data_IF_537636818735
#
_entry.id   IF_537636818735
#
_cell.length_a   1.000
_cell.length_b   1.000
_cell.length_c   1.000
_cell.angle_alpha   90.00
_cell.angle_beta   90.00
_cell.angle_gamma   90.00
#
_symmetry.space_group_name_H-M   'P 1'
#
loop_
_entity.id
_entity.type
_entity.pdbx_description
1 polymer ?
#
# COMPACT_ATOMS: atom_id res chain seq x y z
N UNK A 1 22.39 13.18 10.03
CA UNK A 1 22.68 11.84 11.61
C UNK A 1 21.78 11.49 11.79
N UNK A 2 21.59 9.91 11.63
CA UNK A 2 20.52 8.87 11.76
C UNK A 2 20.21 9.00 13.08
N UNK A 3 19.25 9.15 13.90
CA UNK A 3 18.53 8.45 14.81
C UNK A 3 18.82 6.81 15.43
N UNK A 4 19.40 6.43 16.18
CA UNK A 4 19.01 5.46 16.43
C UNK A 4 18.67 4.73 17.71
N UNK A 5 17.32 4.31 17.34
CA UNK A 5 16.73 3.94 18.58
C UNK A 5 16.73 2.51 19.11
N UNK A 6 17.20 2.31 20.54
CA UNK A 6 17.64 1.02 20.51
C UNK A 6 17.15 -0.13 20.60
N UNK A 7 16.91 -1.65 20.09
CA UNK A 7 15.86 -2.31 20.00
C UNK A 7 15.12 -2.50 21.57
N UNK A 8 16.42 -2.46 22.45
CA UNK A 8 15.56 -2.47 23.85
C UNK A 8 14.58 -2.08 24.33
N UNK A 9 14.48 -0.90 23.38
CA UNK A 9 13.48 0.19 24.36
C UNK A 9 12.44 0.11 23.71
N UNK A 10 12.10 -0.98 22.50
CA UNK A 10 11.19 -1.08 22.04
C UNK A 10 10.22 -2.16 22.46
N UNK A 11 8.93 -2.22 22.69
CA UNK A 11 8.56 -3.54 23.64
C UNK A 11 7.25 -3.62 22.21
N UNK A 12 7.94 -5.11 21.81
CA UNK A 12 6.68 -5.67 20.85
C UNK A 12 5.75 -6.52 21.15
N UNK A 13 5.61 -6.60 22.58
CA UNK A 13 4.90 -7.38 23.21
C UNK A 13 3.02 -7.82 22.61
N UNK A 14 2.58 -6.62 22.77
CA UNK A 14 1.39 -6.21 22.22
C UNK A 14 1.00 -6.67 20.90
N UNK A 15 2.49 -7.30 20.23
CA UNK A 15 2.14 -7.58 18.36
C UNK A 15 1.77 -9.28 18.52
N UNK A 16 2.78 -9.57 19.47
CA UNK A 16 2.18 -11.00 19.55
C UNK A 16 1.28 -11.79 19.89
N UNK A 17 0.27 -11.05 20.71
CA UNK A 17 -0.86 -11.09 20.86
C UNK A 17 -1.90 -11.31 20.14
N UNK A 18 -1.44 -10.30 19.22
CA UNK A 18 -3.04 -9.97 18.40
C UNK A 18 -3.32 -11.02 17.45
N UNK A 19 -2.74 -12.18 16.76
CA UNK A 19 -3.00 -12.82 15.98
C UNK A 19 -2.86 -12.14 14.70
N UNK A 20 -3.85 -12.19 13.88
CA UNK A 20 -4.10 -11.78 12.66
C UNK A 20 -4.45 -10.64 12.18
N UNK A 21 -3.80 -10.10 11.56
CA UNK A 21 -3.88 -8.68 10.94
C UNK A 21 -3.95 -8.52 9.64
N UNK A 22 -4.41 -7.60 8.90
CA UNK A 22 -4.30 -6.96 7.34
C UNK A 22 -4.11 -6.45 6.75
N UNK A 23 -3.36 -6.57 5.95
CA UNK A 23 -1.92 -6.13 4.87
C UNK A 23 -3.11 -5.09 3.84
N UNK A 24 -3.01 -3.85 3.91
CA UNK A 24 -3.84 -3.00 3.14
C UNK A 24 -2.24 -2.09 1.92
N UNK A 25 -2.52 -2.64 0.65
CA UNK A 25 -2.17 -2.01 -0.60
C UNK A 25 -3.20 -1.30 -1.23
N UNK A 26 -3.17 0.30 -1.37
CA UNK A 26 -3.83 1.23 -2.06
C UNK A 26 -3.36 2.26 -2.27
N UNK A 27 -3.90 2.48 -3.50
CA UNK A 27 -3.48 4.15 -4.10
C UNK A 27 -3.75 4.26 -5.55
N UNK A 28 -3.49 5.47 -6.15
CA UNK A 28 -3.89 6.05 -7.63
C UNK A 28 -3.44 4.44 -8.64
N UNK A 29 -2.73 4.01 -8.65
CA UNK A 29 -2.34 2.53 -9.39
C UNK A 29 -4.19 1.50 -9.65
N UNK A 30 -4.67 1.71 -8.04
CA UNK A 30 -5.86 0.76 -8.41
C UNK A 30 -7.21 1.37 -9.22
N UNK A 31 -6.82 2.72 -9.26
CA UNK A 31 -8.21 3.39 -9.89
C UNK A 31 -8.01 2.76 -11.58
N UNK A 32 -6.77 2.42 -11.77
CA UNK A 32 -6.36 2.12 -13.32
C UNK A 32 -6.77 0.45 -13.73
N UNK A 33 -6.55 -0.10 -12.19
CA UNK A 33 -6.03 -1.47 -12.30
C UNK A 33 -4.40 -2.11 -12.71
N UNK A 34 -3.83 -0.90 -12.09
CA UNK A 34 -2.74 -1.30 -12.58
C UNK A 34 -1.71 -2.02 -11.09
N UNK A 35 -1.06 -2.66 -11.24
CA UNK A 35 0.12 -3.78 -10.66
C UNK A 35 0.40 -2.39 -9.74
N UNK A 36 0.49 -1.99 -9.13
CA UNK A 36 1.20 -0.96 -8.39
C UNK A 36 2.24 -0.04 -9.44
N UNK A 37 3.48 0.01 -9.46
CA UNK A 37 4.36 0.90 -10.22
C UNK A 37 4.83 -0.49 -11.29
N UNK A 38 4.97 -1.61 -11.13
CA UNK A 38 5.49 -2.36 -12.32
C UNK A 38 4.77 -1.93 -13.89
N UNK A 39 3.44 -1.17 -13.69
CA UNK A 39 2.97 -1.12 -15.25
C UNK A 39 4.03 0.04 -15.61
N UNK A 40 4.42 0.63 -15.18
CA UNK A 40 5.82 1.55 -15.80
C UNK A 40 6.90 0.74 -16.58
N UNK A 41 6.57 -0.46 -16.15
CA UNK A 41 7.90 -1.37 -16.62
C UNK A 41 7.64 -2.43 -17.30
N UNK A 42 5.88 -2.41 -17.41
CA UNK A 42 5.03 -3.34 -18.73
C UNK A 42 5.27 -4.49 -17.79
N UNK A 43 5.25 -4.80 -16.40
CA UNK A 43 5.26 -5.72 -15.61
C UNK A 43 6.65 -6.71 -15.53
N UNK A 44 7.00 -6.68 -14.50
CA UNK A 44 8.23 -7.22 -14.10
C UNK A 44 7.79 -8.93 -14.44
N UNK A 45 7.05 -9.34 -13.48
CA UNK A 45 6.68 -10.54 -13.76
C UNK A 45 6.11 -11.80 -15.01
N UNK A 46 6.16 -10.59 -15.80
CA UNK A 46 5.66 -10.90 -17.16
C UNK A 46 4.52 -11.97 -17.07
N UNK A 47 3.90 -11.99 -16.61
CA UNK A 47 2.58 -12.66 -16.31
C UNK A 47 1.78 -12.45 -17.37
N UNK A 48 0.93 -13.11 -17.72
CA UNK A 48 0.44 -13.15 -18.98
C UNK A 48 -1.32 -12.22 -18.82
N UNK A 49 -1.72 -11.69 -19.50
CA UNK A 49 -1.37 -10.63 -20.87
C UNK A 49 -0.05 -9.86 -20.02
N UNK A 50 1.08 -9.43 -21.37
CA UNK A 50 1.82 -8.52 -20.70
C UNK A 50 0.72 -7.42 -20.95
N UNK A 51 1.09 -6.62 -19.70
CA UNK A 51 1.13 -5.62 -19.52
C UNK A 51 1.61 -4.03 -20.56
N UNK A 52 0.96 -3.22 -21.17
CA UNK A 52 0.88 -2.10 -21.97
C UNK A 52 2.05 -0.99 -20.68
N UNK A 53 3.17 -0.77 -21.58
CA UNK A 53 3.55 -0.19 -20.48
C UNK A 53 3.30 1.74 -20.60
N UNK A 54 3.17 2.26 -19.41
CA UNK A 54 2.71 3.58 -19.21
C UNK A 54 3.70 3.98 -18.55
N UNK A 55 4.02 5.41 -19.10
CA UNK A 55 5.05 6.32 -18.94
C UNK A 55 5.07 7.09 -17.49
N UNK A 56 6.49 7.33 -16.96
CA UNK A 56 6.25 7.95 -15.84
C UNK A 56 5.88 8.95 -15.34
N UNK A 57 5.43 10.06 -15.99
CA UNK A 57 4.77 11.12 -16.14
C UNK A 57 3.46 10.80 -15.94
N UNK A 58 2.93 9.76 -16.60
CA UNK A 58 1.15 9.44 -17.00
C UNK A 58 0.82 8.57 -15.67
N UNK A 59 1.50 7.92 -15.29
CA UNK A 59 1.85 6.85 -13.87
C UNK A 59 1.63 8.15 -12.70
N UNK A 60 2.52 9.29 -12.32
CA UNK A 60 2.30 9.84 -11.48
C UNK A 60 1.08 11.09 -12.05
N UNK A 61 1.17 11.37 -12.84
CA UNK A 61 -0.06 12.30 -13.45
C UNK A 61 -1.63 11.49 -12.54
N UNK A 62 -1.81 10.17 -12.65
CA UNK A 62 -2.75 9.66 -12.32
C UNK A 62 -3.24 9.89 -10.86
N UNK A 63 -2.42 10.44 -10.06
CA UNK A 63 -2.38 10.91 -9.05
C UNK A 63 -3.01 11.96 -8.63
N UNK A 64 -3.33 12.66 -9.20
CA UNK A 64 -4.23 13.76 -9.04
C UNK A 64 -6.01 13.86 -9.36
N UNK A 65 -5.92 12.51 -10.36
CA UNK A 65 -7.22 11.66 -10.34
C UNK A 65 -7.69 11.04 -9.11
N UNK A 66 -7.03 10.46 -7.93
CA UNK A 66 -7.08 10.00 -7.05
C UNK A 66 -7.95 10.21 -5.97
N UNK A 67 -9.19 10.24 -5.89
CA UNK A 67 -10.42 11.24 -4.79
C UNK A 67 -10.96 9.66 -4.93
N UNK A 68 -10.87 8.60 -3.66
CA UNK A 68 -12.15 8.06 -2.89
C UNK A 68 -12.81 8.11 -2.31
N UNK A 69 -14.26 8.55 -2.57
CA UNK A 69 -14.23 9.45 -2.15
C UNK A 69 -16.03 8.72 -1.35
N UNK A 70 -16.03 7.38 -1.80
CA UNK A 70 -16.37 5.93 -1.03
C UNK A 70 -15.64 5.31 -0.09
N UNK A 71 -14.84 5.99 0.26
CA UNK A 71 -13.58 5.21 1.55
C UNK A 71 -14.33 5.35 2.47
N UNK A 72 -14.11 4.70 3.32
CA UNK A 72 -15.12 4.61 4.92
C UNK A 72 -14.27 3.49 5.67
N UNK A 73 -13.53 4.50 6.24
CA UNK A 73 -12.26 3.77 6.98
C UNK A 73 -12.94 2.87 8.64
N UNK A 74 -14.23 3.58 8.73
CA UNK A 74 -14.86 2.68 10.32
C UNK A 74 -15.30 1.82 9.44
N UNK A 75 -15.95 1.64 8.15
CA UNK A 75 -16.91 0.44 8.19
C UNK A 75 -15.31 -0.77 7.61
N UNK A 76 -14.58 -0.42 7.40
CA UNK A 76 -12.96 -1.19 6.69
C UNK A 76 -12.92 -1.55 8.28
N UNK A 77 -12.51 -1.25 8.92
CA UNK A 77 -12.34 -1.32 10.51
C UNK A 77 -13.33 -1.96 11.10
N UNK A 78 -14.34 -1.82 10.80
CA UNK A 78 -15.28 -2.73 11.40
C UNK A 78 -15.46 -4.55 10.70
N UNK A 79 -15.18 -4.20 9.74
CA UNK A 79 -14.74 -5.51 8.46
C UNK A 79 -14.24 -6.74 8.85
N UNK A 80 -12.65 -5.58 8.83
CA UNK A 80 -11.54 -6.70 9.77
C UNK A 80 -11.69 -7.19 11.11
N UNK A 81 -12.37 -6.48 12.00
CA UNK A 81 -12.60 -6.74 13.19
C UNK A 81 -13.80 -7.80 12.70
N UNK A 82 -14.45 -8.15 12.58
CA UNK A 82 -15.55 -9.04 12.26
C UNK A 82 -14.65 -10.28 11.80
N UNK A 83 -14.14 -10.07 10.69
CA UNK A 83 -12.99 -11.70 10.17
C UNK A 83 -11.91 -11.91 11.51
N UNK A 84 -11.89 -11.06 12.46
CA UNK A 84 -10.99 -11.39 13.52
C UNK A 84 -9.31 -11.23 13.76
N UNK A 85 -9.56 -9.81 12.34
CA UNK A 85 -8.32 -8.99 12.70
C UNK A 85 -7.78 -8.22 13.68
N UNK A 86 -7.19 -7.86 14.16
CA UNK A 86 -6.35 -7.11 15.33
C UNK A 86 -5.70 -5.98 15.32
N UNK A 87 -4.95 -5.56 13.62
CA UNK A 87 -4.39 -5.27 13.17
C UNK A 87 -4.02 -4.93 11.87
N UNK A 88 -3.89 -3.78 11.53
CA UNK A 88 -3.71 -3.02 10.14
C UNK A 88 -2.06 -2.82 9.89
N UNK A 89 -1.98 -3.21 8.44
CA UNK A 89 -0.70 -2.38 8.56
C UNK A 89 -1.00 -2.02 6.69
N UNK A 90 -0.46 -0.99 6.39
CA UNK A 90 -0.75 0.15 5.84
C UNK A 90 0.59 0.30 4.72
N UNK A 91 0.51 0.14 3.51
CA UNK A 91 1.46 -0.15 2.90
C UNK A 91 1.41 1.51 2.39
N UNK A 92 2.18 2.16 2.75
CA UNK A 92 2.60 3.70 2.31
C UNK A 92 3.25 4.22 1.51
N UNK A 93 4.69 3.17 1.16
CA UNK A 93 5.33 2.99 0.03
C UNK A 93 5.83 1.35 -0.47
N UNK A 94 5.48 1.35 -1.43
CA UNK A 94 6.31 0.06 -2.22
C UNK A 94 7.27 0.17 -3.02
N UNK A 95 7.02 -0.07 -4.17
CA UNK A 95 8.30 -0.20 -4.80
C UNK A 95 7.91 1.53 -5.86
N UNK A 96 6.77 2.09 -5.57
CA UNK A 96 6.82 3.26 -6.07
C UNK A 96 7.43 4.34 -6.18
N UNK A 97 8.32 5.11 -7.07
CA UNK A 97 9.42 5.57 -6.66
C UNK A 97 8.61 7.17 -6.84
N UNK A 98 8.92 8.54 -5.96
CA UNK A 98 8.52 9.37 -5.26
C UNK A 98 7.13 9.57 -4.77
N UNK A 99 6.69 8.22 -4.62
CA UNK A 99 5.45 8.29 -3.80
C UNK A 99 5.55 8.93 -2.47
N UNK A 100 6.97 8.42 -1.70
CA UNK A 100 7.04 9.01 -0.73
C UNK A 100 7.25 10.23 -0.26
N UNK A 101 7.42 11.09 -1.26
CA UNK A 101 7.95 12.75 -1.66
C UNK A 101 6.97 13.58 -1.59
N UNK A 102 5.29 13.02 -1.90
CA UNK A 102 4.21 13.70 -1.78
C UNK A 102 4.31 14.44 -0.47
#
# INVERSE_FOLDING_TARGET
MTTHIPQTDIDSSWFRGLGLGVFLHWGHASTRGWELSWQMTGGVHRQEPALEPVGCNEYFENAADFDPQRFDPAAWAELAWRAGARYVVFTTKHHEIGRAHV
#
